data_IF_507971556996
#
_entry.id   IF_507971556996
#
_cell.length_a   1.000
_cell.length_b   1.000
_cell.length_c   1.000
_cell.angle_alpha   90.00
_cell.angle_beta   90.00
_cell.angle_gamma   90.00
#
_symmetry.space_group_name_H-M   'P 1'
#
loop_
_entity.id
_entity.type
_entity.pdbx_description
1 polymer ?
#
# COMPACT_ATOMS: atom_id res chain seq x y z
N UNK A 1 -5.65 -6.93 -0.78
CA UNK A 1 -4.47 -6.11 -0.54
C UNK A 1 -4.60 -4.95 -0.08
N UNK A 2 -3.94 -4.10 0.96
CA UNK A 2 -3.42 -2.91 1.13
C UNK A 2 -3.03 -2.34 0.64
N UNK A 3 -2.92 -0.48 0.09
CA UNK A 3 -2.75 -0.31 -0.97
C UNK A 3 -2.69 1.29 -0.15
N UNK A 4 -1.27 1.73 0.36
CA UNK A 4 -0.94 3.41 0.64
C UNK A 4 0.27 4.01 0.06
N UNK A 5 0.21 5.57 0.57
CA UNK A 5 1.19 5.90 0.62
C UNK A 5 2.25 5.53 2.08
N UNK A 6 3.44 6.27 1.61
CA UNK A 6 4.27 5.97 2.68
C UNK A 6 5.17 6.73 3.13
N UNK A 7 5.53 7.52 4.53
CA UNK A 7 5.58 8.50 4.96
C UNK A 7 7.33 7.89 5.90
N UNK A 8 6.92 7.13 6.78
CA UNK A 8 7.40 6.86 7.81
C UNK A 8 7.69 5.11 8.14
N UNK A 9 8.10 4.65 9.18
CA UNK A 9 8.50 3.36 9.53
C UNK A 9 7.40 2.47 10.21
N UNK A 10 6.38 3.77 11.20
CA UNK A 10 5.21 3.49 11.47
C UNK A 10 4.14 3.13 10.64
N UNK A 11 3.76 3.40 9.03
CA UNK A 11 2.66 3.48 8.58
C UNK A 11 2.34 1.75 8.43
N UNK A 12 3.00 1.00 8.22
CA UNK A 12 2.56 -0.40 8.59
C UNK A 12 1.56 -0.85 9.34
N UNK A 13 1.59 0.08 10.51
CA UNK A 13 1.10 -0.23 11.70
C UNK A 13 -0.78 0.35 11.38
N UNK A 14 -1.05 1.08 10.32
CA UNK A 14 -2.42 1.42 9.90
C UNK A 14 -3.30 0.63 9.53
N UNK A 15 -2.96 -0.41 8.51
CA UNK A 15 -3.50 -1.71 8.34
C UNK A 15 -3.86 -2.67 9.10
N UNK A 16 -2.96 -2.64 9.78
CA UNK A 16 -2.78 -3.85 10.84
C UNK A 16 -4.19 -3.22 11.83
N UNK A 17 -4.35 -2.30 12.18
CA UNK A 17 -5.51 -2.04 12.73
C UNK A 17 -7.12 -2.50 12.15
N UNK A 18 -7.09 -2.89 11.13
CA UNK A 18 -8.15 -2.60 10.49
C UNK A 18 -8.99 -4.11 10.47
N UNK A 19 -7.83 -5.55 10.45
CA UNK A 19 -8.13 -6.64 10.83
C UNK A 19 -7.70 -7.17 11.89
N UNK A 20 -8.07 -8.11 12.10
CA UNK A 20 -7.89 -9.19 13.38
C UNK A 20 -6.93 -10.19 13.35
N UNK A 21 -7.23 -10.52 11.75
CA UNK A 21 -5.64 -11.32 11.13
C UNK A 21 -4.82 -10.83 11.06
N UNK A 22 -3.45 -11.68 10.96
CA UNK A 22 -2.45 -10.88 10.53
C UNK A 22 -2.16 -10.29 9.15
N UNK A 23 -1.27 -9.80 8.65
CA UNK A 23 -1.30 -9.06 7.71
C UNK A 23 0.73 -9.06 7.57
N UNK A 24 0.83 -9.47 5.92
CA UNK A 24 2.13 -9.36 5.40
C UNK A 24 2.69 -8.17 4.70
N UNK A 25 3.53 -8.02 4.97
CA UNK A 25 4.10 -6.51 4.44
C UNK A 25 5.44 -7.08 3.27
N UNK A 26 5.56 -6.33 2.26
CA UNK A 26 6.26 -5.98 1.15
C UNK A 26 7.56 -5.62 1.65
N UNK A 27 8.49 -5.54 2.25
CA UNK A 27 9.42 -4.61 2.55
C UNK A 27 11.03 -4.91 1.92
N UNK A 28 11.97 -3.79 1.61
CA UNK A 28 13.29 -4.33 1.15
C UNK A 28 13.78 -5.79 1.81
N UNK A 29 14.39 -6.79 1.47
CA UNK A 29 15.07 -7.86 2.19
C UNK A 29 16.34 -7.34 3.11
N UNK A 30 16.93 -6.21 3.01
CA UNK A 30 17.36 -5.66 3.97
C UNK A 30 17.35 -5.25 5.30
N UNK A 31 16.11 -5.35 5.16
CA UNK A 31 14.96 -5.26 6.41
C UNK A 31 14.90 -6.43 7.81
N UNK A 32 15.03 -8.01 6.79
CA UNK A 32 14.62 -8.74 7.67
C UNK A 32 16.40 -9.53 8.23
N UNK A 33 17.14 -8.66 7.78
CA UNK A 33 18.82 -9.03 8.47
C UNK A 33 19.39 -7.62 8.79
N UNK A 34 17.97 -6.84 9.24
CA UNK A 34 18.68 -6.08 10.07
C UNK A 34 18.86 -6.03 11.70
N UNK A 35 19.68 -5.58 12.21
CA UNK A 35 19.60 -5.84 13.97
C UNK A 35 18.47 -5.48 14.72
N UNK A 36 18.14 -6.17 15.45
CA UNK A 36 16.65 -5.71 16.04
C UNK A 36 15.66 -5.92 15.75
N UNK A 37 15.48 -5.60 14.22
CA UNK A 37 14.17 -5.03 13.63
C UNK A 37 14.00 -6.21 12.39
N UNK A 38 14.75 -7.54 12.55
CA UNK A 38 15.14 -8.83 11.46
C UNK A 38 14.07 -9.37 11.81
N UNK A 39 14.31 -9.93 13.46
CA UNK A 39 13.38 -10.72 14.27
C UNK A 39 11.72 -10.49 14.19
N UNK A 40 11.46 -9.49 14.80
CA UNK A 40 10.18 -8.78 14.49
C UNK A 40 9.55 -9.15 13.30
N UNK A 41 10.62 -8.42 12.19
CA UNK A 41 9.77 -8.79 10.83
C UNK A 41 9.62 -9.66 10.42
N UNK A 42 10.69 -11.01 10.43
CA UNK A 42 10.30 -12.51 10.76
C UNK A 42 9.22 -12.65 10.82
N UNK A 43 8.80 -12.24 12.42
CA UNK A 43 7.76 -12.75 12.94
C UNK A 43 6.81 -12.43 12.62
N UNK A 44 6.39 -11.28 11.69
CA UNK A 44 5.24 -10.64 11.29
C UNK A 44 4.68 -11.14 10.02
N UNK A 45 5.59 -11.96 9.28
CA UNK A 45 5.95 -12.55 7.71
C UNK A 45 6.09 -11.69 6.63
N UNK A 46 7.05 -10.28 7.03
CA UNK A 46 7.45 -9.64 6.19
C UNK A 46 8.11 -10.62 4.77
N UNK A 47 7.64 -10.22 3.84
CA UNK A 47 8.20 -10.47 2.43
C UNK A 47 9.28 -10.09 1.69
N UNK A 48 10.23 -9.99 2.12
CA UNK A 48 11.40 -9.26 1.37
C UNK A 48 11.67 -9.20 -0.17
N UNK A 49 11.47 -7.78 -0.76
CA UNK A 49 11.58 -7.94 -1.76
C UNK A 49 13.05 -7.08 -2.29
N UNK A 50 13.71 -7.19 -2.97
CA UNK A 50 14.97 -7.19 -3.46
C UNK A 50 14.70 -5.66 -4.37
N UNK A 51 15.80 -4.98 -4.74
CA UNK A 51 15.72 -3.35 -5.18
C UNK A 51 15.49 -3.13 -6.77
N UNK A 52 15.82 -4.82 -7.60
CA UNK A 52 16.07 -4.54 -8.61
C UNK A 52 14.61 -4.80 -9.99
N UNK A 53 13.79 -4.84 -8.94
CA UNK A 53 12.23 -5.72 -9.28
C UNK A 53 11.78 -6.39 -10.12
N UNK A 54 12.91 -7.52 -10.59
CA UNK A 54 12.91 -8.80 -10.94
C UNK A 54 13.08 -10.10 -10.31
N UNK A 55 12.74 -9.97 -8.97
CA UNK A 55 12.79 -10.80 -8.11
C UNK A 55 11.19 -11.84 -8.31
N UNK A 56 11.45 -12.63 -9.16
CA UNK A 56 10.32 -13.03 -9.17
C UNK A 56 9.67 -14.57 -8.37
N UNK A 57 11.01 -14.42 -7.06
CA UNK A 57 10.35 -15.44 -5.62
C UNK A 57 9.83 -14.28 -4.55
N UNK A 58 9.99 -13.16 -5.14
CA UNK A 58 8.93 -12.19 -4.03
C UNK A 58 7.61 -12.39 -4.37
N UNK A 59 7.43 -12.04 -5.50
CA UNK A 59 6.18 -11.83 -6.34
C UNK A 59 5.44 -13.22 -6.35
N UNK A 60 6.18 -14.65 -6.48
CA UNK A 60 5.56 -15.97 -6.35
C UNK A 60 5.26 -16.22 -4.70
N UNK A 61 6.04 -15.81 -4.10
CA UNK A 61 5.26 -15.69 -2.25
C UNK A 61 4.66 -14.73 -1.98
N UNK A 62 4.36 -13.56 -2.05
CA UNK A 62 3.26 -12.58 -2.26
C UNK A 62 2.17 -13.35 -3.01
N UNK A 63 1.99 -13.65 -4.25
CA UNK A 63 0.80 -14.84 -4.52
C UNK A 63 0.11 -15.83 -3.67
N UNK A 64 1.45 -16.43 -3.14
CA UNK A 64 1.15 -17.49 -2.62
C UNK A 64 0.06 -17.24 -0.95
N UNK A 65 0.68 -16.06 -0.18
CA UNK A 65 0.08 -15.45 0.67
C UNK A 65 -1.66 -14.96 0.35
N UNK A 66 -1.56 -14.71 -0.75
CA UNK A 66 -3.02 -14.05 -0.85
C UNK A 66 -4.05 -15.33 -1.68
N UNK A 67 -3.79 -16.11 -2.58
CA UNK A 67 -3.99 -17.71 -2.72
C UNK A 67 -4.30 -18.41 -1.73
N UNK A 68 -3.39 -18.12 -0.56
CA UNK A 68 -4.13 -18.70 0.95
C UNK A 68 -5.10 -18.07 1.46
N UNK A 69 -5.62 -16.69 0.94
CA UNK A 69 -6.96 -15.88 1.58
C UNK A 69 -6.25 -15.27 2.54
N UNK A 70 -4.69 -15.16 2.91
CA UNK A 70 -4.07 -14.01 3.91
C UNK A 70 -3.94 -12.47 3.29
N UNK A 71 -3.80 -11.71 3.78
CA UNK A 71 -3.17 -10.34 3.69
C UNK A 71 -2.08 -9.61 3.25
N UNK A 72 -2.04 -8.78 2.33
CA UNK A 72 -1.04 -8.02 2.34
C UNK A 72 -0.87 -7.09 2.75
N UNK A 73 0.06 -6.23 3.07
CA UNK A 73 0.07 -4.52 2.88
C UNK A 73 1.18 -4.37 1.95
N UNK A 74 1.06 -3.21 1.31
CA UNK A 74 2.27 -2.66 0.78
C UNK A 74 2.08 -0.79 -0.15
N UNK A 75 3.23 -1.17 0.28
CA UNK A 75 3.44 0.88 0.12
C UNK A 75 4.20 0.87 -1.56
N UNK A 76 3.63 1.14 -2.73
CA UNK A 76 3.42 1.04 -4.38
C UNK A 76 4.85 1.93 -4.43
N UNK A 77 5.31 2.90 -3.65
CA UNK A 77 6.06 4.00 -3.86
C UNK A 77 7.76 3.41 -3.39
N UNK A 78 7.63 2.20 -3.13
CA UNK A 78 8.77 1.19 -2.70
C UNK A 78 9.76 2.13 -2.08
N UNK A 79 9.52 3.39 -1.43
CA UNK A 79 10.37 4.25 -0.56
C UNK A 79 9.65 4.96 0.05
N UNK A 80 9.69 5.60 1.20
CA UNK A 80 9.40 6.54 2.15
C UNK A 80 9.58 8.03 1.27
N UNK A 81 8.48 8.33 1.22
CA UNK A 81 8.19 10.02 0.60
C UNK A 81 8.57 10.96 1.68
N UNK A 82 9.80 11.88 1.71
CA UNK A 82 10.36 12.20 2.29
C UNK A 82 10.51 13.98 1.49
N UNK A 83 9.76 14.01 0.69
CA UNK A 83 10.07 15.68 -0.36
C UNK A 83 9.37 16.54 0.59
N UNK A 84 8.27 16.08 1.12
CA UNK A 84 7.20 17.20 1.96
C UNK A 84 6.14 17.45 1.18
N UNK A 85 6.08 17.13 -0.31
CA UNK A 85 5.26 17.49 -0.86
C UNK A 85 4.14 16.77 -1.10
N UNK A 86 2.94 17.22 -1.62
CA UNK A 86 1.15 16.35 -1.48
C UNK A 86 1.96 15.25 -2.78
N UNK A 87 2.27 15.19 -3.51
CA UNK A 87 2.35 14.23 -4.57
C UNK A 87 3.20 12.85 -4.22
N UNK A 88 2.61 11.86 -4.12
CA UNK A 88 2.75 10.70 -4.44
C UNK A 88 3.71 10.37 -4.91
N UNK A 89 5.46 9.72 -4.37
CA UNK A 89 6.04 8.89 -5.29
C UNK A 89 5.65 8.49 -7.08
N UNK A 90 6.40 7.81 -8.19
CA UNK A 90 5.83 6.82 -9.19
C UNK A 90 5.49 5.88 -8.36
N UNK A 91 4.52 4.92 -8.67
CA UNK A 91 4.10 3.32 -8.14
C UNK A 91 4.96 2.72 -9.26
N UNK A 92 5.41 1.43 -8.87
CA UNK A 92 6.42 0.39 -9.45
C UNK A 92 5.53 -0.65 -10.24
N UNK A 93 3.63 -0.73 -10.13
CA UNK A 93 3.72 -1.85 -10.70
C UNK A 93 2.84 -3.32 -10.32
N UNK A 94 4.10 -3.15 -8.39
CA UNK A 94 3.62 -4.12 -8.15
C UNK A 94 2.65 -4.93 -7.40
N UNK A 95 1.83 -3.12 -7.05
CA UNK A 95 0.22 -3.64 -6.67
C UNK A 95 -1.07 -3.85 -7.74
N UNK A 96 -0.89 -3.64 -8.60
CA UNK A 96 -1.83 -3.87 -10.11
C UNK A 96 -1.04 -5.39 -10.55
N UNK A 97 0.22 -6.10 -10.33
CA UNK A 97 0.37 -6.97 -11.00
C UNK A 97 0.07 -8.30 -9.77
N UNK A 98 -0.11 -7.97 -8.48
CA UNK A 98 -0.40 -9.02 -7.36
C UNK A 98 -1.86 -9.06 -7.53
N UNK A 99 -2.55 -7.54 -7.59
CA UNK A 99 -4.26 -7.77 -7.92
C UNK A 99 -4.70 -8.30 -8.65
N UNK A 100 -4.08 -7.96 -9.79
CA UNK A 100 -4.86 -8.53 -11.00
C UNK A 100 -4.14 -10.44 -10.94
N UNK A 101 -2.78 -10.61 -10.80
CA UNK A 101 -2.83 -11.99 -10.83
C UNK A 101 -3.77 -13.20 -9.76
N UNK A 102 -4.00 -12.39 -8.71
CA UNK A 102 -4.50 -13.58 -8.07
C UNK A 102 -5.94 -12.89 -7.63
N UNK A 103 -6.43 -12.21 -8.37
CA UNK A 103 -7.96 -11.38 -8.11
C UNK A 103 -8.25 -11.03 -6.99
N UNK A 104 -7.32 -10.74 -6.49
CA UNK A 104 -7.57 -10.09 -4.71
C UNK A 104 -7.95 -8.77 -5.07
N UNK A 105 -8.97 -8.30 -4.28
CA UNK A 105 -9.33 -7.33 -3.98
C UNK A 105 -8.37 -5.75 -3.41
N UNK A 106 -8.38 -4.85 -4.03
CA UNK A 106 -7.90 -3.62 -3.38
C UNK A 106 -8.18 -3.04 -2.51
N UNK A 107 -7.92 -2.61 -1.39
CA UNK A 107 -7.95 -1.75 -0.10
C UNK A 107 -7.49 -0.56 -0.46
N UNK A 108 -7.61 0.42 -0.50
CA UNK A 108 -6.79 1.85 -1.10
C UNK A 108 -6.80 2.21 0.92
N UNK A 109 -5.73 2.90 0.77
CA UNK A 109 -5.81 3.64 2.48
C UNK A 109 -4.49 4.70 1.41
N UNK A 110 -5.00 5.97 2.43
CA UNK A 110 -4.49 7.09 2.16
C UNK A 110 -3.83 7.69 3.81
N UNK A 111 -2.99 7.94 3.91
CA UNK A 111 -1.90 8.89 5.26
C UNK A 111 -2.26 10.23 4.61
N UNK A 112 -3.32 10.95 5.25
CA UNK A 112 -3.50 12.39 5.03
C UNK A 112 -2.88 13.13 5.30
N UNK A 113 -2.14 12.82 6.68
CA UNK A 113 -0.73 14.31 7.37
C UNK A 113 0.30 13.32 7.71
N UNK A 114 1.15 13.75 7.08
CA UNK A 114 2.65 12.62 7.76
C UNK A 114 2.45 12.68 9.32
N UNK A 115 2.92 11.48 9.59
CA UNK A 115 3.08 11.31 11.40
C UNK A 115 4.03 12.29 11.74
N UNK A 116 3.94 12.83 12.91
CA UNK A 116 4.85 13.91 13.63
C UNK A 116 4.11 13.51 15.45
N UNK A 117 5.44 13.59 15.95
CA UNK A 117 5.25 13.64 17.17
C UNK A 117 4.11 14.57 18.34
N UNK A 118 3.37 13.97 18.88
CA UNK A 118 2.34 14.53 19.23
C UNK A 118 1.48 15.13 18.48
N UNK A 119 1.26 14.98 17.01
CA UNK A 119 -0.09 15.46 16.48
C UNK A 119 -1.04 14.28 15.69
N UNK A 120 -1.94 14.21 15.63
CA UNK A 120 -3.03 13.47 15.50
C UNK A 120 -2.29 13.12 13.80
N UNK A 121 -2.46 11.60 13.40
CA UNK A 121 -2.12 11.10 11.83
C UNK A 121 -3.85 10.92 11.71
N UNK A 122 -4.23 11.40 10.22
CA UNK A 122 -5.51 11.08 9.97
C UNK A 122 -5.02 9.73 8.63
N UNK A 123 -5.96 8.71 8.82
CA UNK A 123 -5.51 7.93 7.72
C UNK A 123 -7.46 7.42 7.69
N UNK A 124 -6.96 7.26 5.86
CA UNK A 124 -8.41 6.90 5.25
C UNK A 124 -8.54 5.92 4.28
N UNK A 125 -9.48 5.12 4.77
CA UNK A 125 -9.47 4.05 3.96
C UNK A 125 -10.91 3.54 3.03
N UNK A 126 -10.41 3.66 1.64
CA UNK A 126 -11.49 3.25 0.96
C UNK A 126 -12.06 1.73 0.76
N UNK A 127 -13.11 2.02 0.14
CA UNK A 127 -13.84 0.47 -0.38
C UNK A 127 -12.81 -0.08 -1.03
N UNK A 128 -13.25 -1.14 -1.03
CA UNK A 128 -12.69 -2.43 -1.66
C UNK A 128 -12.55 -2.28 -3.46
N UNK A 129 -11.69 -2.30 -3.86
CA UNK A 129 -11.57 -2.01 -5.60
C UNK A 129 -11.30 -3.42 -6.21
N UNK A 130 -11.62 -4.03 -6.72
CA UNK A 130 -11.35 -4.71 -8.25
C UNK A 130 -10.53 -4.19 -9.58
N UNK A 131 -10.02 -4.83 -10.13
CA UNK A 131 -8.76 -4.53 -11.15
C UNK A 131 -9.80 -5.78 -12.49
N UNK A 132 -11.14 -5.69 -12.24
CA UNK A 132 -11.99 -7.15 -12.86
C UNK A 132 -11.44 -7.08 -14.52
N UNK A 133 -11.29 -5.56 -14.82
CA UNK A 133 -11.44 -5.23 -16.39
C UNK A 133 -10.13 -5.75 -17.31
N UNK A 134 -8.66 -6.07 -15.91
CA UNK A 134 -7.71 -6.57 -16.22
C UNK A 134 -7.66 -8.18 -16.44
N UNK A 135 -8.84 -9.16 -15.66
CA UNK A 135 -8.17 -10.31 -15.28
C UNK A 135 -8.94 -11.31 -17.08
N UNK A 136 -8.78 -12.41 -16.68
CA UNK A 136 -8.43 -13.21 -17.99
C UNK A 136 -8.00 -12.90 -18.84
N UNK A 137 -7.10 -11.57 -19.35
CA UNK A 137 -6.87 -11.23 -20.72
C UNK A 137 -5.09 -11.38 -20.64
N UNK A 138 -4.82 -11.45 -22.41
CA UNK A 138 -3.54 -11.32 -21.98
C UNK A 138 -2.84 -9.44 -21.37
N UNK A 139 -1.96 -9.11 -21.01
CA UNK A 139 -1.84 -7.69 -20.64
C UNK A 139 -0.39 -7.45 -21.04
N UNK A 140 -0.28 -6.06 -21.53
CA UNK A 140 0.90 -5.82 -21.76
C UNK A 140 1.52 -4.74 -20.93
N UNK A 141 2.62 -4.44 -20.57
CA UNK A 141 3.28 -3.48 -19.65
C UNK A 141 2.64 -2.60 -19.36
N UNK A 142 1.98 -1.42 -20.67
CA UNK A 142 1.41 -0.59 -20.64
C UNK A 142 -0.55 -0.48 -19.54
N UNK A 143 -0.84 -1.91 -19.77
CA UNK A 143 -2.27 -2.48 -18.88
C UNK A 143 -1.45 -2.27 -17.61
N UNK A 144 -0.95 -2.64 -17.34
CA UNK A 144 -0.29 -2.78 -15.75
C UNK A 144 -0.11 -1.44 -15.19
N UNK A 145 1.00 -0.35 -16.01
CA UNK A 145 0.63 1.21 -15.91
C UNK A 145 -0.89 1.73 -15.39
N UNK A 146 -1.69 1.05 -16.72
CA UNK A 146 -2.93 2.38 -16.35
C UNK A 146 -3.56 1.63 -15.37
N UNK A 147 -3.52 -0.01 -14.29
CA UNK A 147 -3.61 0.07 -13.61
C UNK A 147 -3.45 0.56 -11.99
N UNK A 148 -2.12 0.80 -11.96
CA UNK A 148 -1.46 1.29 -11.37
C UNK A 148 -1.50 2.83 -10.81
N UNK A 149 -1.96 3.62 -12.55
CA UNK A 149 -2.49 5.10 -12.27
C UNK A 149 -3.82 4.89 -11.83
N UNK A 150 -4.55 3.97 -12.17
CA UNK A 150 -5.84 4.15 -11.28
C UNK A 150 -5.94 3.27 -9.62
N UNK A 151 -5.01 3.06 -9.47
CA UNK A 151 -5.07 2.95 -8.02
C UNK A 151 -4.54 4.44 -7.14
N UNK A 152 -3.39 4.75 -8.08
CA UNK A 152 -2.76 6.11 -7.26
C UNK A 152 -4.14 7.26 -7.53
N UNK A 153 -4.96 7.02 -8.42
CA UNK A 153 -6.04 8.21 -8.75
C UNK A 153 -7.20 8.15 -7.62
N UNK A 154 -7.16 6.66 -7.18
CA UNK A 154 -7.67 6.74 -5.84
C UNK A 154 -7.12 6.85 -4.84
N UNK A 155 -5.96 6.74 -4.05
CA UNK A 155 -5.37 7.55 -3.09
C UNK A 155 -5.86 9.22 -3.14
N UNK A 156 -5.45 9.79 -4.21
CA UNK A 156 -5.88 11.17 -4.57
C UNK A 156 -7.28 11.25 -4.40
N UNK A 157 -8.17 10.60 -4.88
CA UNK A 157 -9.21 11.34 -4.73
C UNK A 157 -10.14 10.79 -2.70
N UNK A 158 -9.34 9.59 -2.25
CA UNK A 158 -9.16 9.56 -0.74
C UNK A 158 -9.01 10.90 -0.10
N UNK A 159 -7.78 10.82 -0.58
CA UNK A 159 -7.11 12.92 -0.09
C UNK A 159 -7.83 13.68 -0.10
N UNK A 160 -8.70 13.60 -1.40
CA UNK A 160 -9.18 15.11 -1.62
C UNK A 160 -10.49 15.06 -0.69
N UNK A 161 -11.26 13.87 -1.26
CA UNK A 161 -12.45 13.96 -0.02
C UNK A 161 -12.20 14.06 1.71
N UNK A 162 -11.44 13.83 2.07
CA UNK A 162 -11.03 14.08 3.45
C UNK A 162 -10.59 15.53 3.40
N UNK A 163 -9.83 16.32 2.75
CA UNK A 163 -9.23 17.59 2.80
C UNK A 163 -10.88 17.94 3.08
N UNK A 164 -11.79 18.11 1.86
CA UNK A 164 -12.53 18.78 1.72
C UNK A 164 -13.94 18.59 3.02
N UNK A 165 -14.00 17.33 3.57
CA UNK A 165 -14.99 17.19 4.64
C UNK A 165 -14.16 18.08 5.99
N UNK A 166 -12.90 17.93 6.27
CA UNK A 166 -12.39 18.79 7.12
C UNK A 166 -12.69 20.44 7.13
N UNK A 167 -12.55 20.97 5.78
CA UNK A 167 -13.02 22.00 5.12
C UNK A 167 -14.49 22.22 5.80
N UNK A 168 -14.83 21.80 5.22
CA UNK A 168 -16.75 21.84 5.77
C UNK A 168 -16.97 21.64 7.51
N UNK A 169 -16.46 21.02 7.78
CA UNK A 169 -16.38 21.38 9.15
C UNK A 169 -15.66 22.50 10.09
N UNK A 170 -14.74 22.84 9.64
CA UNK A 170 -14.13 23.98 10.13
C UNK A 170 -15.00 25.45 10.17
N UNK A 171 -15.57 25.48 8.81
CA UNK A 171 -16.66 26.15 8.18
C UNK A 171 -18.39 26.25 9.26
N UNK A 172 -18.52 25.13 9.63
CA UNK A 172 -19.84 24.95 11.04
C UNK A 172 -18.97 25.49 12.15
N UNK A 173 -18.19 25.24 12.86
CA UNK A 173 -17.30 25.56 14.18
C UNK A 173 -17.39 27.09 13.93
N UNK A 174 -17.63 27.92 13.16
CA UNK A 174 -16.96 29.05 13.15
C UNK A 174 -18.37 30.05 13.01
#
# INVERSE_FOLDING_TARGET
IYVGNHYCLWDVFFPAHTTKDGIHYLAKDSILHAPVIGGWAKGVGVIGAMRDGTDVHTVMDAMRVLKNGEKISMFPEGTRNKTGSDEFLPFHGGSALLAIKTKTPVIPFVICTPPRFLRRTHVVFGEPMELSEYYDRKLTPADYEAAEEKLKARLYELRANFRAEQAAKKKREK
#
